data_IF_202520930742
#
_entry.id   IF_202520930742
#
_cell.length_a   1.000
_cell.length_b   1.000
_cell.length_c   1.000
_cell.angle_alpha   90.00
_cell.angle_beta   90.00
_cell.angle_gamma   90.00
#
_symmetry.space_group_name_H-M   'P 1'
#
loop_
_entity.id
_entity.type
_entity.pdbx_description
1 polymer ?
#
# COMPACT_ATOMS: atom_id res chain seq x y z
N UNK A 1 1.65 3.41 9.37
CA UNK A 1 0.62 3.48 8.20
C UNK A 1 0.24 2.54 8.47
N UNK A 2 -0.94 2.27 7.91
CA UNK A 2 -1.97 1.29 8.19
C UNK A 2 -3.13 0.86 6.89
N UNK A 3 -3.03 -0.20 6.55
CA UNK A 3 -3.81 -1.08 5.76
C UNK A 3 -4.99 -1.26 5.93
N UNK A 4 -6.42 -0.72 5.05
CA UNK A 4 -7.37 -1.33 5.37
C UNK A 4 -8.18 -2.26 4.61
N UNK A 5 -9.47 -2.78 4.55
CA UNK A 5 -10.03 -3.76 3.73
C UNK A 5 -11.13 -3.04 3.14
N UNK A 6 -11.90 -2.18 4.22
CA UNK A 6 -13.06 -1.06 3.55
C UNK A 6 -12.70 0.16 4.48
N UNK A 7 -12.61 0.99 3.86
CA UNK A 7 -13.07 1.51 2.58
C UNK A 7 -11.54 1.36 1.87
N UNK A 8 -10.85 0.47 0.29
CA UNK A 8 -9.72 -0.11 -0.04
C UNK A 8 -8.71 1.05 -0.08
N UNK A 9 -7.96 1.35 1.08
CA UNK A 9 -7.23 2.36 1.34
C UNK A 9 -5.92 1.93 2.12
N UNK A 10 -5.06 2.69 2.23
CA UNK A 10 -4.31 2.77 2.98
C UNK A 10 -3.95 4.25 3.90
N UNK A 11 -3.76 4.42 5.36
CA UNK A 11 -3.16 5.53 5.78
C UNK A 11 -2.32 5.82 6.02
N UNK A 12 -1.73 6.84 6.22
CA UNK A 12 -0.07 7.18 6.72
C UNK A 12 -0.93 8.39 7.81
N UNK A 13 -0.28 8.16 8.95
CA UNK A 13 -0.32 8.67 10.42
C UNK A 13 1.25 8.97 10.67
N UNK A 14 0.77 10.12 11.30
CA UNK A 14 2.28 10.95 12.32
C UNK A 14 2.25 9.69 13.40
N UNK A 15 3.48 9.42 13.52
CA UNK A 15 3.74 7.81 14.59
C UNK A 15 3.98 8.24 16.29
N UNK A 16 3.50 9.27 16.32
CA UNK A 16 3.39 9.91 17.92
C UNK A 16 1.99 10.04 18.57
N UNK A 17 1.53 10.58 17.46
CA UNK A 17 0.00 11.60 17.78
C UNK A 17 -0.90 10.62 17.07
N UNK A 18 -0.68 9.61 16.27
CA UNK A 18 -1.80 9.05 15.72
C UNK A 18 -2.69 10.30 14.46
N UNK A 19 -1.84 10.98 14.42
CA UNK A 19 -2.80 12.18 13.64
C UNK A 19 -2.96 12.03 11.83
N UNK A 20 -4.07 11.23 11.61
CA UNK A 20 -3.90 11.85 9.71
C UNK A 20 -3.36 12.39 9.04
N UNK A 21 -1.89 11.83 8.35
CA UNK A 21 -1.15 12.80 7.40
C UNK A 21 -2.15 12.71 5.95
N UNK A 22 -1.96 11.37 5.35
CA UNK A 22 -2.62 11.01 4.56
C UNK A 22 -3.19 9.57 4.42
N UNK A 23 -4.36 10.00 3.38
CA UNK A 23 -5.26 8.84 2.69
C UNK A 23 -4.96 8.43 1.67
N UNK A 24 -4.94 6.99 1.03
CA UNK A 24 -4.56 6.65 -0.29
C UNK A 24 -5.83 5.69 -0.85
N UNK A 25 -6.44 5.57 -1.84
CA UNK A 25 -7.48 5.09 -2.11
C UNK A 25 -6.31 3.90 -3.06
N UNK A 26 -6.53 2.21 -2.76
CA UNK A 26 -6.22 1.34 -3.19
C UNK A 26 -6.73 0.75 -5.04
N UNK A 27 -8.45 1.25 -4.81
CA UNK A 27 -8.83 0.84 -6.38
C UNK A 27 -8.34 1.78 -7.12
N UNK A 28 -7.99 0.59 -8.52
CA UNK A 28 -7.34 0.68 -9.87
C UNK A 28 -7.26 -0.53 -10.38
N UNK A 29 -6.37 -0.54 -11.48
CA UNK A 29 -6.11 -1.71 -12.20
C UNK A 29 -5.72 -2.86 -11.81
N UNK A 30 -6.14 -3.94 -11.77
CA UNK A 30 -5.49 -5.20 -11.98
C UNK A 30 -4.55 -5.59 -12.71
N UNK A 31 -3.31 -6.89 -12.12
CA UNK A 31 -2.01 -6.85 -12.88
C UNK A 31 -2.63 -7.84 -14.91
N UNK A 32 -3.86 -7.59 -14.61
CA UNK A 32 -4.25 -7.88 -15.93
C UNK A 32 -4.61 -6.72 -16.89
N UNK A 33 -4.39 -5.88 -15.99
CA UNK A 33 -5.51 -4.59 -16.75
C UNK A 33 -7.03 -4.50 -16.91
N UNK A 34 -7.59 -5.04 -15.65
CA UNK A 34 -9.19 -4.59 -15.49
C UNK A 34 -9.14 -3.73 -14.22
N UNK A 35 -9.94 -3.18 -14.38
CA UNK A 35 -10.59 -2.42 -12.68
C UNK A 35 -11.10 -2.98 -12.07
N UNK A 36 -10.74 -3.00 -10.49
CA UNK A 36 -10.84 -3.51 -9.61
C UNK A 36 -11.86 -2.98 -8.76
N UNK A 37 -13.38 -2.59 -8.18
CA UNK A 37 -13.54 -1.51 -7.51
C UNK A 37 -13.08 -1.72 -5.72
N UNK A 38 -12.66 -2.78 -5.24
CA UNK A 38 -12.22 -2.99 -3.84
C UNK A 38 -10.86 -3.89 -3.67
N UNK A 39 -9.76 -3.28 -3.98
CA UNK A 39 -8.56 -3.93 -4.26
C UNK A 39 -8.14 -3.73 -2.13
N UNK A 40 -8.23 -4.48 -1.65
CA UNK A 40 -7.45 -4.97 0.14
C UNK A 40 -6.52 -4.65 0.20
N UNK A 41 -6.38 -4.16 0.76
CA UNK A 41 -4.56 -4.17 1.30
C UNK A 41 -4.55 -5.42 2.18
N UNK A 42 -3.08 -5.94 2.23
CA UNK A 42 -2.54 -7.24 2.82
C UNK A 42 -1.22 -6.90 3.38
N UNK A 43 -0.30 -7.14 3.59
CA UNK A 43 0.74 -7.37 4.42
C UNK A 43 1.25 -5.61 3.76
N UNK A 44 1.47 -5.05 4.94
CA UNK A 44 2.33 -3.91 5.42
C UNK A 44 3.47 -4.12 6.11
N UNK A 45 5.15 -3.62 5.32
CA UNK A 45 6.29 -3.81 5.98
C UNK A 45 6.76 -3.03 5.49
N UNK A 46 7.72 -2.12 6.65
CA UNK A 46 9.03 -1.23 6.48
C UNK A 46 10.29 -2.22 5.74
N UNK A 47 10.81 -0.97 4.56
CA UNK A 47 12.25 -1.49 3.95
C UNK A 47 13.30 -1.28 5.36
N UNK A 48 14.21 -2.05 5.45
CA UNK A 48 15.19 -1.63 6.25
C UNK A 48 16.86 -1.32 5.28
N UNK A 49 16.22 -0.85 4.41
CA UNK A 49 17.60 -0.06 3.78
C UNK A 49 16.58 1.32 2.97
N UNK A 50 15.89 1.69 2.66
CA UNK A 50 15.25 2.95 2.38
C UNK A 50 13.85 2.99 3.20
N UNK A 51 13.59 4.84 3.17
CA UNK A 51 12.50 5.25 3.84
C UNK A 51 11.34 4.99 3.04
N UNK A 52 11.05 3.44 3.34
CA UNK A 52 9.98 3.23 1.81
C UNK A 52 9.01 1.79 3.22
N UNK A 53 7.47 2.30 2.86
CA UNK A 53 6.77 1.01 3.19
C UNK A 53 6.61 0.35 1.66
N UNK A 54 6.53 -1.37 1.97
CA UNK A 54 5.85 -2.13 0.92
C UNK A 54 4.76 -2.64 1.41
N UNK A 55 3.83 -2.72 0.41
CA UNK A 55 2.35 -2.52 0.64
C UNK A 55 1.80 -3.89 -0.38
N UNK A 56 1.16 -4.78 -0.01
CA UNK A 56 0.47 -5.25 -1.04
C UNK A 56 -1.30 -4.94 -1.46
N UNK A 57 -1.30 -4.86 -2.42
CA UNK A 57 -2.57 -4.69 -2.50
C UNK A 57 -3.13 -5.64 -3.75
N UNK A 58 -4.11 -6.53 -2.53
CA UNK A 58 -4.61 -7.71 -2.80
C UNK A 58 -4.95 -8.60 -3.94
N UNK A 59 -6.63 -8.15 -4.84
CA UNK A 59 -6.96 -8.36 -5.68
C UNK A 59 -6.54 -7.53 -7.06
N UNK A 60 -5.93 -6.71 -7.01
CA UNK A 60 -4.95 -6.15 -7.78
C UNK A 60 -3.95 -6.90 -8.54
N UNK A 61 -3.18 -7.51 -7.14
CA UNK A 61 -1.89 -8.25 -7.47
C UNK A 61 -0.78 -6.82 -7.33
N UNK A 62 -0.75 -5.91 -6.85
CA UNK A 62 0.05 -4.72 -7.24
C UNK A 62 0.79 -5.01 -5.53
N UNK A 63 2.03 -5.05 -5.60
CA UNK A 63 3.06 -4.64 -4.64
C UNK A 63 3.42 -3.33 -4.57
N UNK A 64 3.15 -1.85 -4.01
CA UNK A 64 3.38 -0.96 -3.43
C UNK A 64 4.59 -0.60 -3.06
N UNK A 65 5.83 0.25 -3.63
CA UNK A 65 6.92 0.88 -2.56
C UNK A 65 6.48 2.44 -1.99
N UNK A 66 6.49 2.30 -1.37
CA UNK A 66 5.43 4.06 -0.92
C UNK A 66 6.84 4.77 -0.21
N UNK A 67 7.62 5.57 -0.83
CA UNK A 67 8.32 6.40 0.00
C UNK A 67 8.11 7.33 0.91
N UNK A 68 8.52 7.61 2.00
CA UNK A 68 7.56 8.04 2.91
C UNK A 68 8.65 9.69 3.25
N UNK A 69 8.93 10.22 2.50
CA UNK A 69 10.29 11.07 2.85
C UNK A 69 9.71 12.59 2.90
N UNK A 70 8.48 12.01 1.23
CA UNK A 70 7.37 13.83 1.48
C UNK A 70 6.68 13.22 1.78
N UNK A 71 5.93 13.28 2.48
CA UNK A 71 4.61 13.35 2.71
C UNK A 71 2.83 13.86 1.66
N UNK A 72 3.87 14.99 1.05
CA UNK A 72 2.93 15.97 -0.14
C UNK A 72 3.28 15.48 -0.97
N UNK A 73 4.44 15.47 -1.74
CA UNK A 73 4.75 15.03 -3.19
C UNK A 73 5.01 13.18 -2.83
N UNK A 74 4.40 12.69 -1.99
CA UNK A 74 4.31 11.07 -2.33
C UNK A 74 4.37 10.44 -3.52
N UNK A 75 5.66 9.89 -3.52
CA UNK A 75 6.30 9.13 -4.37
C UNK A 75 5.95 7.43 -4.46
N UNK A 76 5.29 6.84 -5.32
CA UNK A 76 5.12 5.37 -5.26
C UNK A 76 5.47 4.66 -6.56
N UNK A 77 6.28 3.47 -6.25
CA UNK A 77 6.58 2.84 -7.05
C UNK A 77 5.59 1.71 -7.09
N UNK A 78 4.69 0.92 -8.19
CA UNK A 78 4.23 0.38 -8.47
C UNK A 78 4.69 -1.42 -8.96
N UNK A 79 4.96 -2.44 -8.47
CA UNK A 79 5.41 -3.39 -9.48
C UNK A 79 4.18 -4.45 -9.15
N UNK A 80 4.46 -5.11 -10.47
CA UNK A 80 3.52 -6.11 -10.48
C UNK A 80 3.50 -7.79 -10.08
N UNK A 81 2.87 -8.45 -9.30
CA UNK A 81 2.53 -9.68 -8.44
C UNK A 81 1.41 -10.28 -8.79
N UNK A 82 1.42 -11.40 -8.02
CA UNK A 82 0.23 -12.21 -8.20
C UNK A 82 -1.10 -11.85 -7.31
N UNK A 83 -2.26 -12.00 -7.92
CA UNK A 83 -3.77 -11.68 -7.63
C UNK A 83 -3.67 -12.31 -6.31
N UNK A 84 -4.29 -12.21 -5.49
CA UNK A 84 -4.31 -12.34 -3.63
C UNK A 84 -3.68 -12.79 -2.91
N UNK A 85 -2.29 -12.22 -3.26
CA UNK A 85 -1.47 -12.09 -1.85
C UNK A 85 -1.73 -10.91 -0.63
N UNK A 86 -2.21 -11.82 0.27
CA UNK A 86 -2.32 -11.38 1.38
C UNK A 86 -1.25 -11.29 2.71
N UNK A 87 -0.62 -12.52 2.87
CA UNK A 87 0.81 -12.39 4.40
C UNK A 87 1.51 -11.98 2.76
N UNK A 88 2.86 -11.57 4.22
CA UNK A 88 3.92 -11.38 3.57
C UNK A 88 5.08 -10.97 4.67
N UNK A 89 6.29 -10.34 4.72
CA UNK A 89 7.24 -10.62 6.22
C UNK A 89 8.37 -10.16 5.38
N UNK A 90 9.57 -10.10 6.29
CA UNK A 90 11.08 -10.42 6.40
C UNK A 90 11.45 -11.59 6.82
N UNK A 91 10.50 -12.43 7.05
CA UNK A 91 11.04 -13.85 7.55
C UNK A 91 11.49 -14.88 6.91
#
# INVERSE_FOLDING_TARGET
VVGNYWPPEYSIMDGETVKPLKIVSTRGMTVDGEYHPEPRVGSVVSSHIKPEWVINVKETGMILLVDYTDINNLKTTQINSAKFLHDGGWD
#
